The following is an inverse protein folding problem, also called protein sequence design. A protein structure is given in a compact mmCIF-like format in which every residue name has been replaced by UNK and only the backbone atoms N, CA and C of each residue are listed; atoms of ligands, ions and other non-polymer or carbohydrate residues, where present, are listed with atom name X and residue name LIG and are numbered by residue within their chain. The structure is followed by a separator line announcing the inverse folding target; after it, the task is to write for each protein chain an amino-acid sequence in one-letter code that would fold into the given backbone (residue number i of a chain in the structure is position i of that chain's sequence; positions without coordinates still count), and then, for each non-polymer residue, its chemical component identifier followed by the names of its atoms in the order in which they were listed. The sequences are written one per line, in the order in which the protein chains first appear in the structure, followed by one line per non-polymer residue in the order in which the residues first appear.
data_IF_851281814550
#
_entry.id   IF_851281814550
#
_cell.length_a   1.000
_cell.length_b   1.000
_cell.length_c   1.000
_cell.angle_alpha   90.00
_cell.angle_beta   90.00
_cell.angle_gamma   90.00
#
_symmetry.space_group_name_H-M   'P 1'
#
loop_
_entity.id
_entity.type
_entity.pdbx_description
1 polymer ?
#
# COMPACT_ATOMS: atom_id res chain seq x y z
N UNK A 1 -3.66 15.24 5.63
CA UNK A 1 -3.27 14.09 5.95
C UNK A 1 -2.29 13.11 5.54
N UNK A 2 -1.71 12.67 5.81
CA UNK A 2 -0.94 11.65 5.00
C UNK A 2 -1.84 10.45 3.89
N UNK A 3 -1.61 10.01 2.53
CA UNK A 3 -2.58 8.49 2.56
C UNK A 3 -1.03 7.73 2.79
N UNK A 4 -0.97 6.76 3.25
CA UNK A 4 -0.62 5.34 3.27
C UNK A 4 -0.97 4.63 2.04
N UNK A 5 0.49 3.95 2.02
CA UNK A 5 0.51 2.50 0.69
C UNK A 5 1.13 1.86 1.08
N UNK A 6 0.80 0.17 0.76
CA UNK A 6 1.87 -0.95 0.83
C UNK A 6 1.76 -1.64 -0.43
N UNK A 7 2.85 -1.90 -0.93
CA UNK A 7 3.30 -2.48 -2.14
C UNK A 7 3.52 -4.11 -1.84
N UNK A 8 2.94 -5.03 -2.77
CA UNK A 8 3.00 -6.19 -3.23
C UNK A 8 3.94 -6.71 -4.31
N UNK A 9 4.09 -8.02 -4.31
CA UNK A 9 4.10 -9.15 -5.20
C UNK A 9 2.49 -10.52 -4.66
N UNK A 10 1.70 -10.41 -5.68
CA UNK A 10 1.23 -11.01 -5.63
C UNK A 10 -0.28 -10.60 -5.16
N UNK A 11 -1.73 -11.28 -4.71
CA UNK A 11 -2.50 -10.97 -4.22
C UNK A 11 -3.06 -11.80 -2.83
N UNK A 12 -3.54 -11.92 -2.02
CA UNK A 12 -4.12 -12.82 -1.24
C UNK A 12 -3.27 -12.55 0.08
N UNK A 13 -3.87 -14.00 0.84
CA UNK A 13 -2.72 -14.35 2.06
C UNK A 13 -1.76 -14.86 1.87
N UNK A 14 -1.26 -15.28 0.84
CA UNK A 14 0.03 -15.47 0.46
C UNK A 14 1.50 -14.16 -0.21
N UNK A 15 0.48 -13.56 -0.50
CA UNK A 15 1.32 -12.33 -0.93
C UNK A 15 2.76 -11.50 -0.84
N UNK A 16 3.86 -11.43 -1.38
CA UNK A 16 5.01 -11.24 -1.06
C UNK A 16 5.05 -9.11 -0.60
N UNK A 17 5.00 -8.98 1.06
CA UNK A 17 5.03 -7.05 1.21
C UNK A 17 6.99 -7.21 0.97
N UNK A 18 6.90 -5.86 0.24
CA UNK A 18 7.90 -5.18 -0.52
C UNK A 18 7.94 -4.20 0.18
N UNK A 19 7.04 -3.51 0.87
CA UNK A 19 7.16 -2.12 1.77
C UNK A 19 6.32 -1.51 1.58
N UNK A 20 6.52 0.06 2.62
CA UNK A 20 5.20 0.63 2.75
C UNK A 20 5.85 2.35 2.77
N UNK A 21 4.67 2.91 2.35
CA UNK A 21 4.83 4.93 2.51
C UNK A 21 4.09 5.06 3.18
N UNK A 22 4.40 6.08 4.31
CA UNK A 22 3.29 7.14 4.78
C UNK A 22 2.83 7.98 4.73
N UNK A 23 3.07 8.89 3.22
CA UNK A 23 2.61 10.13 2.96
C UNK A 23 2.96 9.64 1.21
N UNK A 24 1.56 10.06 0.51
CA UNK A 24 1.03 10.21 -1.21
C UNK A 24 0.88 8.99 -1.40
N UNK A 25 0.88 8.26 -0.59
CA UNK A 25 -0.38 7.04 -1.00
C UNK A 25 -1.00 6.87 -2.20
N UNK A 26 -1.89 7.87 -2.59
CA UNK A 26 -2.96 8.01 -3.44
C UNK A 26 -2.11 7.64 -4.95
N UNK A 27 -2.78 7.08 -6.29
CA UNK A 27 -2.54 6.14 -7.56
C UNK A 27 -1.86 7.67 -8.35
N UNK A 28 -2.12 8.94 -7.93
CA UNK A 28 -1.66 10.58 -8.74
C UNK A 28 -0.16 10.55 -7.89
N UNK A 29 0.35 10.02 -6.50
CA UNK A 29 1.57 10.04 -6.04
C UNK A 29 2.36 8.82 -5.93
N UNK A 30 2.04 7.59 -6.63
CA UNK A 30 3.14 6.69 -7.18
C UNK A 30 3.54 6.81 -8.13
N UNK A 31 5.21 6.13 -8.49
CA UNK A 31 5.22 6.28 -9.88
C UNK A 31 4.99 5.55 -10.42
N UNK A 32 4.69 6.35 -12.29
CA UNK A 32 4.53 5.52 -13.36
C UNK A 32 4.91 4.06 -13.27
N UNK A 33 6.46 3.98 -13.24
CA UNK A 33 7.46 3.21 -13.35
C UNK A 33 6.50 1.85 -12.48
N UNK A 34 6.17 2.12 -11.26
CA UNK A 34 6.03 1.18 -10.84
C UNK A 34 4.17 0.65 -11.17
N UNK A 35 3.29 1.88 -11.15
CA UNK A 35 2.10 1.64 -12.13
C UNK A 35 2.38 0.57 -13.37
N UNK A 36 3.02 1.60 -14.55
CA UNK A 36 3.25 0.68 -15.65
C UNK A 36 3.98 -0.68 -15.84
N UNK A 37 4.51 -1.51 -14.69
CA UNK A 37 5.41 -2.48 -14.37
C UNK A 37 4.33 -3.44 -15.45
N UNK A 38 5.58 -4.24 -16.10
CA UNK A 38 4.99 -5.14 -17.56
C UNK A 38 5.03 -6.71 -16.92
N UNK A 39 6.20 -7.11 -15.85
CA UNK A 39 6.33 -8.15 -15.17
C UNK A 39 6.99 -7.66 -13.65
N UNK A 40 6.96 -8.71 -12.98
CA UNK A 40 6.95 -8.69 -11.66
C UNK A 40 8.64 -8.28 -11.23
N UNK A 41 9.92 -8.65 -11.67
CA UNK A 41 11.21 -8.05 -11.38
C UNK A 41 11.21 -6.21 -11.80
N UNK A 42 10.20 -5.70 -12.81
CA UNK A 42 10.32 -4.37 -13.40
C UNK A 42 9.53 -3.70 -11.93
N UNK A 43 8.28 -4.63 -11.37
CA UNK A 43 7.62 -3.91 -10.34
C UNK A 43 8.50 -3.66 -8.82
N UNK A 44 9.14 -4.80 -8.10
CA UNK A 44 10.25 -4.61 -7.74
C UNK A 44 11.53 -3.98 -7.59
N UNK A 45 11.92 -3.88 -8.87
CA UNK A 45 13.23 -2.53 -9.03
C UNK A 45 12.28 -1.16 -9.13
N UNK A 46 11.27 -1.13 -9.56
CA UNK A 46 10.40 0.41 -8.99
C UNK A 46 10.14 0.56 -7.65
N UNK A 47 9.70 -0.30 -7.53
CA UNK A 47 8.97 0.01 -6.03
C UNK A 47 10.49 -0.25 -4.80
N UNK A 48 11.62 -0.69 -4.98
CA UNK A 48 12.49 -0.75 -4.67
C UNK A 48 13.28 0.72 -4.51
N UNK A 49 13.33 1.02 -6.20
CA UNK A 49 13.67 2.58 -6.00
C UNK A 49 13.21 3.98 -5.98
N UNK A 50 11.73 3.78 -5.16
CA UNK A 50 10.69 4.60 -5.31
C UNK A 50 10.83 4.60 -3.83
N UNK A 51 11.14 3.35 -3.01
CA UNK A 51 10.93 3.61 -1.39
C UNK A 51 12.30 3.73 -0.84
N UNK A 52 13.70 3.88 -1.83
CA UNK A 52 14.81 4.36 -1.40
C UNK A 52 14.77 6.04 -1.23
N UNK A 53 15.66 5.90 -0.20
CA UNK A 53 16.57 7.40 0.75
C UNK A 53 15.34 8.41 1.00
N UNK A 54 13.51 7.65 0.68
CA UNK A 54 12.30 8.19 1.16
C UNK A 54 12.31 7.99 2.94
N UNK A 55 12.01 9.46 3.38
CA UNK A 55 12.00 9.17 5.17
C UNK A 55 10.89 8.36 6.09
N UNK A 56 9.63 8.34 4.90
CA UNK A 56 8.54 8.09 5.36
C UNK A 56 8.65 6.92 4.23
N UNK A 57 9.42 5.70 3.57
CA UNK A 57 9.29 4.22 3.53
C UNK A 57 9.71 3.55 4.90
N UNK A 58 8.87 2.61 4.58
CA UNK A 58 9.29 1.18 5.47
C UNK A 58 10.15 -0.14 4.55
N UNK A 59 10.95 -0.54 4.61
CA UNK A 59 11.12 -1.68 3.92
C UNK A 59 11.25 -2.89 4.54
N UNK A 60 11.67 -4.22 4.00
CA UNK A 60 10.69 -5.25 4.79
C UNK A 60 11.71 -5.56 6.17
N UNK A 61 12.61 -5.34 5.96
CA UNK A 61 13.88 -5.55 6.80
C UNK A 61 13.87 -4.47 7.99
N UNK A 62 12.86 -3.75 8.07
CA UNK A 62 12.37 -2.60 9.17
C UNK A 62 11.25 -3.24 9.78
N UNK A 63 10.59 -4.02 9.80
CA UNK A 63 9.51 -4.95 10.26
C UNK A 63 8.20 -3.89 9.23
N UNK A 64 6.47 -4.80 9.78
CA UNK A 64 5.54 -4.16 9.27
C UNK A 64 5.52 -2.54 10.26
N UNK A 65 5.20 -1.29 9.66
CA UNK A 65 5.21 0.08 10.31
C UNK A 65 3.60 -0.22 10.90
N UNK A 66 2.47 -0.69 10.87
CA UNK A 66 1.58 -0.21 11.18
C UNK A 66 0.77 -1.01 12.32
N UNK A 67 -0.29 -0.10 13.37
CA UNK A 67 -0.77 -1.34 14.55
C UNK A 67 -1.79 -1.74 14.13
N UNK A 68 -2.50 -1.97 13.10
CA UNK A 68 -3.11 -3.34 12.12
C UNK A 68 -2.40 -4.18 11.27
N UNK A 69 -2.88 -5.54 11.32
CA UNK A 69 -2.28 -6.85 11.08
C UNK A 69 -2.73 -6.97 9.63
N UNK A 70 -3.47 -6.17 8.94
CA UNK A 70 -3.32 -6.22 7.21
C UNK A 70 -3.47 -5.10 7.05
N UNK A 71 -3.35 -5.01 5.79
CA UNK A 71 -3.41 -3.51 4.61
C UNK A 71 -4.99 -3.19 4.36
N UNK A 72 -5.39 -4.16 4.81
CA UNK A 72 -7.49 -3.57 4.97
C UNK A 72 -7.36 -2.28 5.79
N UNK A 73 -6.70 -1.65 6.22
CA UNK A 73 -6.76 -0.10 6.71
C UNK A 73 -5.91 0.62 6.39
N UNK A 74 -4.85 0.68 5.28
CA UNK A 74 -4.14 1.16 5.09
C UNK A 74 -4.90 1.89 4.12
N UNK A 75 -4.92 3.02 4.00
CA UNK A 75 -5.18 3.63 2.86
C UNK A 75 -5.33 3.18 1.44
N UNK A 76 -3.87 2.97 0.78
CA UNK A 76 -4.14 2.05 -0.55
C UNK A 76 -2.88 0.85 -0.01
N UNK A 77 -3.09 -0.10 -1.30
CA UNK A 77 -2.40 -1.17 -1.59
C UNK A 77 -2.13 -1.53 -2.73
N UNK A 78 -0.92 -1.35 -3.40
CA UNK A 78 -0.76 -1.54 -4.58
C UNK A 78 -0.01 -3.54 -5.10
N UNK A 79 -0.56 -4.28 -5.90
CA UNK A 79 0.31 -5.48 -5.43
C UNK A 79 -0.14 -6.14 -7.39
N UNK A 80 1.65 -6.43 -7.79
CA UNK A 80 1.56 -7.19 -9.27
C UNK A 80 1.18 -8.19 -9.04
N UNK A 81 0.03 -8.95 -9.89
CA UNK A 81 -0.19 -9.87 -10.24
C UNK A 81 -0.83 -10.28 -11.87
N UNK A 82 0.61 -10.33 -12.31
CA UNK A 82 0.37 -10.49 -13.91
C UNK A 82 0.37 -8.81 -14.36
N UNK A 83 -0.66 -7.75 -13.59
CA UNK A 83 -0.67 -6.55 -14.08
C UNK A 83 -0.86 -5.81 -12.95
N UNK A 84 -0.37 -4.10 -12.73
CA UNK A 84 -0.98 -4.12 -11.29
C UNK A 84 -2.02 -3.49 -10.97
N UNK A 85 -2.42 -3.66 -9.37
CA UNK A 85 -4.00 -3.21 -9.07
C UNK A 85 -3.77 -2.37 -7.66
N UNK A 86 -4.41 -1.98 -7.61
CA UNK A 86 -4.79 -1.27 -6.29
C UNK A 86 -6.14 -1.68 -5.75
N UNK A 87 -6.03 -1.25 -4.48
CA UNK A 87 -7.10 -1.63 -3.37
C UNK A 87 -7.28 -0.19 -2.35
N UNK A 88 -8.34 0.71 -2.23
CA UNK A 88 -8.54 1.32 -1.44
C UNK A 88 -9.29 0.58 -0.41
N UNK A 89 -8.57 1.05 0.75
CA UNK A 89 -9.65 0.95 2.53
C UNK A 89 -10.04 -0.71 2.60
N UNK A 90 -8.77 -2.20 1.71
CA UNK A 90 -9.27 -2.67 1.64
C UNK A 90 -10.82 -3.39 0.82
N UNK A 91 -11.40 -2.49 0.04
CA UNK A 91 -12.36 -2.51 -1.02
C UNK A 91 -11.46 -3.38 -2.45
N UNK A 92 -12.42 -3.40 -2.98
CA UNK A 92 -11.77 -4.43 -4.41
C UNK A 92 -10.86 -4.29 -5.08
N UNK A 93 -10.12 -4.93 -5.49
CA UNK A 93 -9.07 -4.53 -6.87
C UNK A 93 -9.24 -4.19 -7.81
N UNK A 94 -9.06 -2.98 -8.03
CA UNK A 94 -9.25 -1.87 -9.00
C UNK A 94 -7.67 -1.87 -10.19
N UNK A 95 -7.71 -1.39 -11.38
CA UNK A 95 -6.73 -0.33 -12.20
C UNK A 95 -6.50 0.80 -11.67
N UNK A 96 -5.39 1.14 -10.91
CA UNK A 96 -4.93 2.16 -10.45
C UNK A 96 -4.75 3.27 -11.46
N UNK A 97 -4.04 2.63 -12.96
CA UNK A 97 -4.55 4.05 -14.16
C UNK A 97 -5.42 4.34 -14.73
N UNK A 98 -6.76 3.61 -14.48
CA UNK A 98 -8.01 3.46 -14.90
C UNK A 98 -8.95 4.15 -13.11
N UNK A 99 -8.42 4.77 -12.39
CA UNK A 99 -9.21 5.67 -11.12
C UNK A 99 -10.59 5.47 -11.65
N UNK A 100 -11.89 4.72 -11.35
CA UNK A 100 -13.02 5.66 -11.38
C UNK A 100 -13.31 6.87 -10.62
N UNK A 101 -14.14 7.62 -11.41
CA UNK A 101 -14.17 9.24 -10.68
C UNK A 101 -14.94 8.86 -9.91
N UNK A 102 -14.58 10.14 -8.57
CA UNK A 102 -15.02 10.25 -7.33
C UNK A 102 -16.28 10.24 -7.22
N UNK A 103 -16.59 10.38 -8.52
CA UNK A 103 -18.36 11.31 -8.58
C UNK A 103 -19.26 10.15 -8.86
N UNK A 104 -19.01 8.77 -8.98
CA UNK A 104 -19.41 7.76 -9.23
C UNK A 104 -20.27 7.03 -7.74
N UNK A 105 -21.48 8.43 -7.25
CA UNK A 105 -22.19 7.82 -6.36
C UNK A 105 -22.71 6.32 -6.25
N UNK A 106 -22.82 5.67 -7.02
CA UNK A 106 -23.50 4.49 -7.64
C UNK A 106 -23.18 3.23 -7.93
N UNK A 107 -22.06 3.25 -7.74
CA UNK A 107 -20.96 1.63 -8.47
C UNK A 107 -21.09 0.68 -7.66
N UNK A 108 -22.25 -0.15 -7.72
CA UNK A 108 -21.99 -1.56 -7.01
C UNK A 108 -20.71 -2.08 -6.85
N UNK A 109 -20.31 -1.79 -6.14
CA UNK A 109 -18.92 -2.82 -5.52
C UNK A 109 -18.88 -4.21 -5.85
N UNK A 110 -18.95 -4.11 -7.23
CA UNK A 110 -19.33 -6.30 -7.51
C UNK A 110 -17.74 -6.99 -7.15
N UNK A 111 -17.91 -7.57 -6.37
CA UNK A 111 -16.75 -8.79 -6.05
C UNK A 111 -15.75 -8.82 -4.58
N UNK A 112 -15.34 -9.63 -4.14
CA UNK A 112 -14.59 -9.70 -2.92
C UNK A 112 -13.36 -8.63 -2.47
N UNK A 113 -14.26 -8.34 -1.09
CA UNK A 113 -12.85 -7.62 -0.69
C UNK A 113 -10.99 -8.11 -0.83
N UNK A 114 -10.42 -7.45 -0.70
CA UNK A 114 -9.03 -7.60 -1.02
C UNK A 114 -8.47 -8.43 0.28
N UNK A 115 -8.00 -9.69 0.26
CA UNK A 115 -7.72 -10.42 1.08
C UNK A 115 -5.82 -10.26 0.74
N UNK A 116 -5.31 -9.81 2.07
CA UNK A 116 -3.98 -9.18 2.84
C UNK A 116 -3.58 -10.76 3.56
N UNK A 117 -2.12 -10.42 3.44
CA UNK A 117 -1.08 -11.59 4.44
C UNK A 117 -1.52 -10.96 5.59
N UNK A 118 -1.71 -11.59 7.18
CA UNK A 118 -1.66 -10.96 8.41
C UNK A 118 0.11 -10.72 8.64
N UNK A 119 0.57 -9.86 8.97
CA UNK A 119 1.63 -9.16 9.35
C UNK A 119 2.28 -8.99 10.80
N UNK A 120 1.07 -9.73 11.56
CA UNK A 120 1.02 -9.65 12.96
C UNK A 120 2.71 -10.22 13.28
N UNK A 121 3.38 -11.23 13.28
CA UNK A 121 4.50 -11.51 13.33
C UNK A 121 5.65 -10.40 12.92
N UNK A 122 5.37 -9.54 12.06
CA UNK A 122 6.43 -8.68 11.53
C UNK A 122 5.90 -7.20 12.07
N UNK A 123 5.15 -7.20 12.95
CA UNK A 123 5.23 -5.95 13.31
C UNK A 123 6.13 -5.18 14.68
N UNK A 124 6.90 -3.78 13.80
CA UNK A 124 7.44 -2.87 14.43
C UNK A 124 7.03 -1.66 14.22
N UNK A 125 6.19 -1.21 14.92
CA UNK A 125 5.38 0.28 15.00
C UNK A 125 6.16 1.19 15.56
N UNK A 126 6.24 2.43 14.91
CA UNK A 126 7.54 3.12 15.84
C UNK A 126 6.48 4.51 16.14
N UNK A 127 6.49 4.90 16.91
CA UNK A 127 5.24 5.97 17.68
C UNK A 127 6.17 7.10 17.58
N UNK A 128 5.35 7.87 16.43
CA UNK A 128 6.05 9.50 15.94
C UNK A 128 7.22 9.81 15.42
N UNK A 129 7.16 8.38 15.16
CA UNK A 129 8.20 8.34 13.39
C UNK A 129 7.56 8.46 12.23
N UNK A 130 8.00 8.81 11.40
CA UNK A 130 7.90 9.14 10.00
C UNK A 130 7.26 8.45 9.12
N UNK A 131 7.70 6.69 9.28
CA UNK A 131 7.50 5.66 8.60
C UNK A 131 5.83 5.31 9.05
N UNK A 132 5.38 5.65 10.29
CA UNK A 132 3.94 4.45 11.15
C UNK A 132 3.31 5.68 11.00
N UNK A 133 3.23 6.87 10.41
CA UNK A 133 2.34 8.08 9.86
C UNK A 133 1.35 8.19 11.28
N UNK A 134 1.47 7.33 12.98
CA UNK A 134 0.64 7.54 14.10
C UNK A 134 1.47 8.64 14.94
N UNK A 135 0.34 9.86 14.48
CA UNK A 135 0.46 11.01 15.25
C UNK A 135 -0.21 10.71 16.63
N UNK A 136 0.60 10.90 17.66
CA UNK A 136 0.38 11.18 19.15
C UNK A 136 0.19 12.65 19.29
N UNK A 137 -1.34 12.61 19.90
CA UNK A 137 -1.74 14.16 20.16
C UNK A 137 -1.99 13.76 21.25
N UNK A 138 -0.77 14.71 22.42
CA UNK A 138 -0.80 14.36 23.88
C UNK A 138 -1.97 15.62 23.93
N UNK A 139 -2.74 15.01 24.65
CA UNK A 139 -3.93 16.18 25.49
C UNK A 139 -2.99 16.56 26.92
N UNK A 140 -2.84 17.35 26.98
CA UNK A 140 -2.36 18.64 27.69
C UNK A 140 -3.10 18.86 28.54
#
# INVERSE_FOLDING_TARGET
MGTRADFYVGRGDDAEWLGSIAWDGYPKGIADTILGALNEQDFRDAVESFLTGRKDATMPAMGWPWPWETSATTDYAYAFDGDVHASCFGGNWFDPRNEPDDDDEGREVTGDPAVFPNMSDRKNVQIGGARSGILVFGMS
#
